data_IF_477442852923
#
_entry.id   IF_477442852923
#
_cell.length_a   1.000
_cell.length_b   1.000
_cell.length_c   1.000
_cell.angle_alpha   90.00
_cell.angle_beta   90.00
_cell.angle_gamma   90.00
#
_symmetry.space_group_name_H-M   'P 1'
#
loop_
_entity.id
_entity.type
_entity.pdbx_description
1 polymer ?
#
# COMPACT_ATOMS: atom_id res chain seq x y z
N UNK A 1 -20.52 -12.75 15.30
CA UNK A 1 -20.45 -12.66 14.05
C UNK A 1 -20.67 -11.12 13.23
N UNK A 2 -19.76 -10.86 12.95
CA UNK A 2 -20.26 -9.55 11.73
C UNK A 2 -19.56 -10.23 10.87
N UNK A 3 -20.79 -10.43 9.97
CA UNK A 3 -21.12 -11.38 8.61
C UNK A 3 -19.70 -9.96 7.74
N UNK A 4 -19.57 -10.94 6.77
CA UNK A 4 -18.18 -10.36 5.64
C UNK A 4 -18.81 -9.12 5.22
N UNK A 5 -20.31 -9.49 4.87
CA UNK A 5 -21.22 -7.97 4.32
C UNK A 5 -21.10 -7.09 4.74
N UNK A 6 -21.07 -7.22 6.35
CA UNK A 6 -21.28 -6.11 7.30
C UNK A 6 -19.71 -5.57 7.10
N UNK A 7 -18.43 -5.97 7.40
CA UNK A 7 -17.24 -5.57 7.32
C UNK A 7 -17.33 -4.92 5.75
N UNK A 8 -17.47 -5.62 4.70
CA UNK A 8 -17.57 -4.71 3.91
C UNK A 8 -18.04 -3.05 3.43
N UNK A 9 -19.47 -3.26 4.22
CA UNK A 9 -20.06 -2.04 4.45
C UNK A 9 -19.32 -1.30 4.68
N UNK A 10 -18.88 -1.32 5.90
CA UNK A 10 -18.26 -0.34 6.90
C UNK A 10 -16.86 -0.19 6.36
N UNK A 11 -16.34 -0.99 5.66
CA UNK A 11 -15.24 -0.39 4.34
C UNK A 11 -15.36 0.97 3.48
N UNK A 12 -16.33 0.38 2.64
CA UNK A 12 -17.52 1.29 1.79
C UNK A 12 -17.31 2.24 2.23
N UNK A 13 -18.34 2.84 3.62
CA UNK A 13 -18.56 4.02 4.41
C UNK A 13 -17.06 4.71 4.74
N UNK A 14 -16.06 3.87 5.24
CA UNK A 14 -14.68 4.83 5.60
C UNK A 14 -14.29 5.52 4.60
N UNK A 15 -14.31 4.76 3.32
CA UNK A 15 -13.31 5.55 2.43
C UNK A 15 -14.29 6.63 1.92
N UNK A 16 -15.73 6.62 1.53
CA UNK A 16 -16.22 7.65 1.20
C UNK A 16 -16.55 8.53 2.24
N UNK A 17 -16.17 8.58 3.65
CA UNK A 17 -15.82 9.51 3.68
C UNK A 17 -14.66 10.24 3.59
N UNK A 18 -13.21 9.78 3.64
CA UNK A 18 -12.03 9.52 3.65
C UNK A 18 -11.88 10.62 2.08
N UNK A 19 -12.45 10.16 1.26
CA UNK A 19 -12.23 10.28 -0.15
C UNK A 19 -12.48 12.35 -0.42
N UNK A 20 -13.90 12.68 0.33
CA UNK A 20 -14.42 14.17 0.36
C UNK A 20 -13.34 15.18 0.79
N UNK A 21 -12.76 14.65 1.86
CA UNK A 21 -11.61 15.09 2.66
C UNK A 21 -10.51 15.14 2.02
N UNK A 22 -10.13 13.53 1.53
CA UNK A 22 -8.56 13.98 0.69
C UNK A 22 -8.80 14.49 -0.40
N UNK A 23 -9.25 14.49 -1.28
CA UNK A 23 -10.03 15.26 -2.53
C UNK A 23 -9.93 16.88 -2.40
N UNK A 24 -10.60 17.07 -1.31
CA UNK A 24 -9.99 18.84 -0.95
C UNK A 24 -8.59 19.25 -0.55
N UNK A 25 -8.10 18.32 0.62
CA UNK A 25 -6.79 18.40 0.67
C UNK A 25 -6.16 18.45 -0.43
N UNK A 26 -6.45 17.78 -1.40
CA UNK A 26 -5.18 17.40 -3.03
C UNK A 26 -5.83 18.67 -3.63
N UNK A 27 -6.71 19.44 -3.93
CA UNK A 27 -7.01 20.69 -4.43
C UNK A 27 -6.75 22.01 -3.58
N UNK A 28 -6.38 21.82 -2.69
CA UNK A 28 -5.81 23.02 -1.48
C UNK A 28 -4.38 22.92 -2.11
N UNK A 29 -3.95 21.86 -2.40
CA UNK A 29 -2.79 22.04 -2.15
C UNK A 29 -1.84 20.87 -3.41
N UNK A 30 -1.76 21.14 -4.30
CA UNK A 30 -1.81 20.75 -5.96
C UNK A 30 -0.10 20.12 -5.81
N UNK A 31 0.84 20.72 -5.16
CA UNK A 31 2.00 20.65 -4.74
C UNK A 31 2.26 19.20 -4.23
N UNK A 32 1.11 18.66 -3.66
CA UNK A 32 1.07 17.22 -3.23
C UNK A 32 1.02 16.13 -4.59
N UNK A 33 2.04 14.96 -4.26
CA UNK A 33 2.53 14.20 -5.90
C UNK A 33 2.26 13.03 -4.97
N UNK A 34 2.18 12.75 -4.32
CA UNK A 34 2.19 11.56 -3.11
C UNK A 34 1.50 11.08 -1.98
N UNK A 35 0.85 10.29 -2.22
CA UNK A 35 -0.72 10.15 -1.43
C UNK A 35 -0.17 8.21 -0.76
N UNK A 36 0.15 8.41 0.52
CA UNK A 36 0.66 6.86 1.35
C UNK A 36 -1.20 6.83 2.16
N UNK A 37 -1.83 5.70 2.21
CA UNK A 37 -2.45 5.60 3.18
C UNK A 37 -1.84 4.25 4.15
N UNK A 38 -1.66 4.36 5.05
CA UNK A 38 -0.71 3.68 5.82
C UNK A 38 -1.49 2.98 6.56
N UNK A 39 -1.72 2.06 6.64
CA UNK A 39 -2.19 0.50 7.48
C UNK A 39 -1.70 -0.34 8.02
N UNK A 40 -2.55 -1.61 8.60
CA UNK A 40 -2.27 -2.79 9.51
C UNK A 40 -3.22 -3.66 8.81
N UNK A 41 -2.65 -5.02 8.09
CA UNK A 41 -3.43 -5.96 7.54
C UNK A 41 -4.00 -6.99 8.50
N UNK A 42 -5.29 -7.17 7.88
CA UNK A 42 -6.44 -8.24 8.62
C UNK A 42 -6.05 -9.78 8.56
N UNK A 43 -5.15 -10.35 9.44
CA UNK A 43 -4.66 -11.90 9.49
C UNK A 43 -5.30 -13.12 10.01
N UNK A 44 -5.13 -14.00 10.44
CA UNK A 44 -5.57 -15.16 11.81
C UNK A 44 -4.30 -14.18 12.62
N UNK A 45 -4.99 -14.57 13.62
CA UNK A 45 -4.31 -14.31 14.94
C UNK A 45 -2.90 -14.79 15.60
N UNK A 46 -3.01 -16.75 14.76
CA UNK A 46 -2.24 -17.02 14.05
C UNK A 46 -0.76 -16.93 13.57
N UNK A 47 -0.73 -15.84 12.38
CA UNK A 47 -0.26 -15.14 11.75
C UNK A 47 0.90 -14.13 11.95
N UNK A 48 1.62 -14.00 12.45
CA UNK A 48 2.77 -13.09 12.52
C UNK A 48 3.76 -12.93 11.80
N UNK A 49 3.49 -11.42 10.95
CA UNK A 49 4.11 -11.24 9.57
C UNK A 49 5.40 -10.40 10.31
N UNK A 50 6.47 -10.97 10.09
CA UNK A 50 7.75 -10.63 10.99
C UNK A 50 9.08 -11.11 10.46
N UNK A 51 10.34 -10.29 10.06
CA UNK A 51 11.43 -10.13 9.73
C UNK A 51 12.31 -10.23 10.76
N UNK A 52 13.66 -10.20 10.34
CA UNK A 52 14.74 -9.72 11.41
C UNK A 52 15.68 -8.88 9.85
N UNK A 53 16.54 -7.93 10.47
CA UNK A 53 17.23 -7.08 9.70
C UNK A 53 18.36 -6.31 11.10
N UNK A 54 19.15 -6.36 10.99
CA UNK A 54 19.84 -5.35 11.92
C UNK A 54 20.02 -5.74 13.16
N UNK A 55 19.68 -7.10 13.13
CA UNK A 55 19.33 -7.81 14.98
C UNK A 55 18.10 -7.38 15.48
N UNK A 56 17.00 -6.44 14.73
CA UNK A 56 16.36 -6.08 14.96
C UNK A 56 14.81 -6.51 14.13
N UNK A 57 13.52 -6.99 15.10
CA UNK A 57 12.73 -7.55 14.47
C UNK A 57 11.71 -6.67 13.88
N UNK A 58 11.18 -6.88 12.47
CA UNK A 58 10.40 -5.64 12.11
C UNK A 58 9.28 -5.67 11.33
N UNK A 59 8.32 -5.56 11.16
CA UNK A 59 7.38 -5.93 10.62
C UNK A 59 7.35 -6.09 8.88
N UNK A 60 6.94 -6.64 8.39
CA UNK A 60 6.37 -7.26 6.76
C UNK A 60 5.83 -5.87 6.21
N UNK A 61 6.25 -5.48 5.01
CA UNK A 61 5.73 -4.50 4.49
C UNK A 61 4.78 -5.15 3.16
N UNK A 62 3.50 -4.68 3.10
CA UNK A 62 3.02 -5.37 1.50
C UNK A 62 2.38 -3.47 0.73
N UNK A 63 2.81 -3.56 -0.26
CA UNK A 63 2.17 -2.56 -1.40
C UNK A 63 0.77 -3.10 -1.34
N UNK A 64 -0.45 -2.53 -1.42
CA UNK A 64 -1.59 -2.85 -1.83
C UNK A 64 -2.18 -1.89 -3.23
N UNK A 65 -2.74 -2.39 -4.15
CA UNK A 65 -3.16 -1.66 -4.98
C UNK A 65 -4.82 -2.04 -5.26
N UNK A 66 -5.80 -0.77 -5.29
CA UNK A 66 -6.87 -0.83 -5.82
C UNK A 66 -7.05 -0.77 -7.32
N UNK A 67 -7.13 -2.07 -8.20
CA UNK A 67 -7.53 -1.87 -9.94
C UNK A 67 -8.55 -1.17 -10.24
N UNK A 68 -9.63 -1.16 -9.94
CA UNK A 68 -10.69 -0.64 -10.33
C UNK A 68 -11.30 -1.84 -11.38
N UNK A 69 -11.03 -2.92 -11.22
CA UNK A 69 -10.86 -4.17 -12.19
C UNK A 69 -11.70 -5.36 -11.61
N UNK A 70 -12.83 -6.35 -11.96
CA UNK A 70 -12.87 -7.37 -11.71
C UNK A 70 -12.83 -8.66 -13.15
N UNK A 71 -12.22 -9.89 -12.47
CA UNK A 71 -11.77 -10.33 -13.71
C UNK A 71 -13.18 -11.09 -14.48
N UNK A 72 -14.30 -10.77 -13.70
CA UNK A 72 -15.92 -11.59 -14.18
C UNK A 72 -16.15 -9.91 -15.47
N UNK A 73 -16.68 -8.64 -15.16
CA UNK A 73 -16.93 -7.67 -15.67
C UNK A 73 -15.67 -6.84 -15.96
N UNK A 74 -14.67 -7.04 -16.39
CA UNK A 74 -13.42 -5.90 -16.44
C UNK A 74 -13.39 -4.67 -15.66
N UNK A 75 -13.17 -3.55 -16.55
CA UNK A 75 -13.33 -2.28 -15.43
C UNK A 75 -14.54 -2.19 -14.93
N UNK A 76 -14.75 -1.91 -13.49
CA UNK A 76 -15.90 -1.44 -13.10
C UNK A 76 -16.11 0.34 -13.35
N UNK A 77 -16.67 0.60 -13.89
CA UNK A 77 -17.17 2.18 -14.78
C UNK A 77 -17.71 2.91 -13.44
N UNK A 78 -18.47 2.79 -12.53
CA UNK A 78 -18.52 3.56 -11.08
C UNK A 78 -17.52 3.77 -10.51
N UNK A 79 -16.45 2.97 -10.64
CA UNK A 79 -14.78 2.89 -9.80
C UNK A 79 -13.93 3.67 -10.59
N UNK A 80 -14.12 4.66 -11.34
CA UNK A 80 -13.28 5.31 -12.21
C UNK A 80 -11.52 5.32 -11.51
N UNK A 81 -10.71 5.16 -11.88
CA UNK A 81 -9.23 4.95 -11.39
C UNK A 81 -8.73 5.36 -12.60
N UNK A 82 -8.34 7.20 -13.05
CA UNK A 82 -7.47 7.23 -14.02
C UNK A 82 -6.11 7.08 -14.09
N UNK A 83 -5.30 6.50 -12.41
CA UNK A 83 -4.09 6.45 -12.33
C UNK A 83 -4.04 5.13 -11.94
N UNK A 84 -4.41 4.29 -11.97
CA UNK A 84 -4.23 2.49 -12.01
C UNK A 84 -2.84 2.18 -12.33
N UNK A 85 -2.75 2.85 -13.49
CA UNK A 85 -1.03 2.29 -13.68
C UNK A 85 -0.07 3.08 -13.48
N UNK A 86 0.14 3.96 -13.29
CA UNK A 86 1.12 4.93 -12.57
C UNK A 86 1.20 4.40 -11.01
N UNK A 87 -0.02 4.04 -10.32
CA UNK A 87 0.21 3.17 -9.10
C UNK A 87 0.81 2.01 -9.10
N UNK A 88 0.34 1.07 -10.00
CA UNK A 88 1.31 0.04 -9.89
C UNK A 88 2.53 0.41 -10.52
N UNK A 89 2.93 0.90 -11.63
CA UNK A 89 4.10 1.19 -11.73
C UNK A 89 5.14 1.64 -10.25
N UNK A 90 4.76 2.04 -9.78
CA UNK A 90 5.31 3.06 -8.43
C UNK A 90 5.48 1.93 -7.76
N UNK A 91 4.07 0.85 -7.23
CA UNK A 91 4.48 0.03 -6.45
C UNK A 91 5.60 -1.34 -6.84
N UNK A 92 5.51 -1.55 -8.21
CA UNK A 92 6.26 -2.29 -8.49
C UNK A 92 7.96 -1.97 -8.47
N UNK A 93 8.42 -0.37 -8.57
CA UNK A 93 9.18 0.17 -8.44
C UNK A 93 9.83 -0.23 -7.07
N UNK A 94 8.63 0.62 -6.16
CA UNK A 94 9.66 -0.02 -4.87
C UNK A 94 9.55 -1.73 -4.58
N UNK A 95 8.65 -2.02 -5.07
CA UNK A 95 8.90 -3.69 -4.48
C UNK A 95 10.23 -4.14 -5.04
N UNK A 96 10.87 -3.77 -6.16
CA UNK A 96 12.25 -4.25 -7.12
C UNK A 96 13.28 -3.70 -6.07
N UNK A 97 13.28 -2.24 -5.86
CA UNK A 97 14.21 -1.66 -4.40
C UNK A 97 14.09 -2.08 -3.23
N UNK A 98 12.93 -2.79 -2.84
CA UNK A 98 13.50 -3.27 -1.29
C UNK A 98 13.53 -4.45 -1.64
N UNK A 99 13.83 -5.63 -2.50
CA UNK A 99 13.90 -6.50 -2.62
C UNK A 99 15.92 -6.69 -3.01
N UNK A 100 15.87 -5.67 -3.77
CA UNK A 100 17.74 -5.56 -3.88
C UNK A 100 17.85 -5.05 -3.02
N UNK A 101 17.50 -4.20 -1.49
CA UNK A 101 18.23 -3.76 -0.55
C UNK A 101 18.05 -4.16 0.59
N UNK A 102 16.36 -4.92 0.68
CA UNK A 102 15.89 -5.07 1.79
C UNK A 102 15.41 -6.57 1.60
N UNK A 103 16.04 -7.54 1.37
CA UNK A 103 15.55 -8.79 0.88
C UNK A 103 15.12 -10.03 1.88
N UNK A 104 13.79 -9.89 1.29
CA UNK A 104 13.17 -10.65 2.71
C UNK A 104 11.93 -9.50 3.39
N UNK A 105 12.18 -8.09 3.49
CA UNK A 105 11.48 -7.00 4.08
C UNK A 105 9.93 -7.47 3.48
N UNK A 106 9.57 -7.20 2.15
CA UNK A 106 8.33 -7.04 1.58
C UNK A 106 7.90 -8.41 1.88
N UNK A 107 6.12 -8.37 1.57
CA UNK A 107 5.31 -9.21 1.02
C UNK A 107 5.27 -8.69 -0.55
N UNK A 108 4.96 -9.98 -1.25
CA UNK A 108 4.04 -9.73 -2.61
C UNK A 108 3.62 -8.45 -3.01
N UNK A 109 3.11 -7.76 -3.89
CA UNK A 109 2.03 -6.59 -4.02
C UNK A 109 1.10 -7.43 -4.40
N UNK A 110 0.17 -6.80 -3.18
CA UNK A 110 -1.47 -7.52 -3.26
C UNK A 110 -2.29 -6.58 -3.87
N UNK A 111 -3.24 -6.96 -5.09
CA UNK A 111 -4.38 -6.42 -6.00
C UNK A 111 -6.15 -6.57 -5.15
N UNK A 112 -6.45 -5.49 -5.51
CA UNK A 112 -7.97 -5.94 -5.42
C UNK A 112 -8.92 -5.03 -6.38
N UNK A 113 -10.44 -5.14 -6.37
CA UNK A 113 -11.04 -4.95 -7.51
C UNK A 113 -11.51 -3.31 -6.77
N UNK A 114 -11.45 -2.95 -5.75
CA UNK A 114 -11.84 -1.35 -5.74
C UNK A 114 -10.75 -0.76 -5.56
N UNK A 115 -10.88 0.23 -5.45
CA UNK A 115 -10.39 2.10 -5.67
C UNK A 115 -9.62 2.36 -4.34
N UNK A 116 -10.37 2.15 -3.31
CA UNK A 116 -9.25 2.84 -1.96
C UNK A 116 -8.92 4.23 -2.06
N UNK A 117 -9.28 4.69 -2.37
CA UNK A 117 -8.91 6.22 -2.82
C UNK A 117 -7.66 6.40 -3.30
N UNK A 118 -7.28 5.70 -4.13
CA UNK A 118 -5.91 5.10 -4.81
C UNK A 118 -6.17 5.95 -6.47
N UNK A 119 -7.53 6.89 -6.68
CA UNK A 119 -7.81 7.37 -7.46
C UNK A 119 -7.62 8.80 -7.81
N UNK A 120 -6.92 9.14 -6.30
CA UNK A 120 -7.26 10.70 -6.50
C UNK A 120 -5.50 11.14 -6.92
N UNK A 121 -4.39 10.71 -7.25
CA UNK A 121 -3.54 10.59 -7.56
C UNK A 121 -2.80 9.80 -8.33
N UNK A 122 -1.84 10.27 -9.46
CA UNK A 122 -0.59 8.92 -10.17
C UNK A 122 0.26 8.46 -9.34
N UNK A 123 0.64 8.80 -8.33
CA UNK A 123 1.54 8.04 -7.15
C UNK A 123 0.83 7.96 -5.80
N UNK A 124 -0.06 7.58 -6.21
CA UNK A 124 -0.99 7.02 -4.56
C UNK A 124 -0.77 5.32 -4.43
N UNK A 125 -0.50 5.37 -2.87
CA UNK A 125 -0.41 3.97 -2.44
C UNK A 125 -1.22 3.27 -1.10
N UNK A 126 -1.31 2.43 -0.76
CA UNK A 126 -2.24 1.95 0.27
C UNK A 126 -1.00 0.89 0.77
N UNK A 127 -0.32 1.22 1.84
CA UNK A 127 0.44 0.41 2.46
C UNK A 127 0.00 -0.92 3.66
N UNK A 128 0.15 -2.24 3.87
CA UNK A 128 0.12 -2.43 5.01
C UNK A 128 1.19 -2.57 5.12
N UNK A 129 1.31 -2.25 6.85
CA UNK A 129 2.80 -2.22 8.03
C UNK A 129 2.21 -3.50 9.15
N UNK A 130 2.76 -4.79 8.36
CA UNK A 130 2.29 -6.00 9.30
C UNK A 130 1.27 -6.12 9.34
N UNK A 131 0.59 -6.49 10.70
CA UNK A 131 -0.86 -7.02 10.66
C UNK A 131 -1.20 -6.22 11.94
N UNK A 132 -2.35 -7.19 13.18
CA UNK A 132 -2.61 -6.48 13.70
C UNK A 132 -2.07 -7.39 14.81
N UNK A 133 -1.60 -8.58 14.54
CA UNK A 133 -0.33 -9.26 15.37
C UNK A 133 1.02 -8.70 15.63
N UNK A 134 1.14 -7.33 14.87
CA UNK A 134 2.48 -7.52 14.97
C UNK A 134 2.34 -6.51 16.12
N UNK A 135 3.51 -6.37 17.17
CA UNK A 135 4.12 -5.02 17.79
C UNK A 135 3.99 -3.77 17.64
N UNK A 136 3.81 -2.71 18.45
CA UNK A 136 4.33 -1.03 17.54
C UNK A 136 5.68 -0.75 17.68
N UNK A 137 6.62 -1.76 18.39
CA UNK A 137 8.16 -1.90 18.51
C UNK A 137 8.40 -2.46 16.64
N UNK A 138 7.79 -3.92 16.43
CA UNK A 138 8.12 -4.33 14.87
C UNK A 138 7.49 -3.08 13.96
N UNK A 139 6.36 -2.66 14.06
CA UNK A 139 5.86 -1.51 12.81
C UNK A 139 6.64 -0.33 13.06
N UNK A 140 7.34 -0.15 13.80
CA UNK A 140 8.22 1.70 14.45
C UNK A 140 9.27 0.73 13.29
N UNK A 141 10.19 0.16 13.89
CA UNK A 141 11.37 -0.60 13.35
C UNK A 141 11.37 -1.17 11.68
N UNK A 142 10.14 -0.83 11.23
CA UNK A 142 9.78 -1.34 9.52
C UNK A 142 9.72 -0.30 9.41
N UNK A 143 9.92 1.47 9.55
CA UNK A 143 9.52 2.65 9.02
C UNK A 143 10.53 2.86 8.53
N UNK A 144 11.98 2.67 9.02
CA UNK A 144 13.38 2.87 8.85
C UNK A 144 13.27 2.47 7.08
N UNK A 145 13.84 1.15 7.03
CA UNK A 145 14.04 0.49 5.38
C UNK A 145 12.43 0.84 4.40
N UNK A 146 11.62 0.99 4.80
CA UNK A 146 10.02 1.84 4.14
C UNK A 146 10.40 3.14 3.84
N UNK A 147 11.11 3.64 4.64
CA UNK A 147 11.22 5.04 4.59
C UNK A 147 12.42 4.99 3.12
N UNK A 148 13.42 4.55 3.26
CA UNK A 148 14.93 4.32 2.46
C UNK A 148 14.41 4.39 1.33
N UNK A 149 12.99 3.09 0.97
CA UNK A 149 12.74 2.39 -0.23
C UNK A 149 11.88 3.59 -0.88
N UNK A 150 10.97 4.00 -0.13
CA UNK A 150 10.54 5.22 -0.88
C UNK A 150 11.59 6.86 -1.33
N UNK A 151 12.25 7.22 -0.59
CA UNK A 151 13.32 8.08 -1.19
C UNK A 151 14.01 7.20 -2.16
N UNK A 152 14.64 6.26 -2.14
CA UNK A 152 15.33 5.94 -3.53
C UNK A 152 14.17 5.54 -4.65
N UNK A 153 13.25 5.30 -4.71
CA UNK A 153 11.96 5.14 -5.49
C UNK A 153 11.84 6.75 -5.95
N UNK A 154 11.33 7.83 -5.36
CA UNK A 154 10.94 8.84 -5.84
C UNK A 154 12.65 10.07 -5.99
N UNK A 155 13.65 9.89 -5.83
CA UNK A 155 14.83 10.34 -6.13
C UNK A 155 15.14 9.87 -7.58
N UNK A 156 14.41 8.55 -7.95
CA UNK A 156 14.88 7.80 -9.55
C UNK A 156 15.97 7.02 -9.44
N UNK A 157 16.14 5.94 -8.47
CA UNK A 157 17.21 5.31 -8.30
C UNK A 157 17.14 4.26 -9.15
N UNK A 158 17.85 3.79 -9.66
CA UNK A 158 17.76 2.75 -10.77
C UNK A 158 18.86 1.30 -9.99
N UNK A 159 17.71 0.29 -9.70
CA UNK A 159 18.11 -1.20 -9.74
C UNK A 159 18.86 -1.89 -10.64
N UNK A 160 20.22 -1.40 -10.52
CA UNK A 160 21.08 -2.20 -11.56
C UNK A 160 21.19 -3.63 -11.09
N UNK A 161 20.19 -4.59 -12.03
CA UNK A 161 20.51 -5.99 -11.81
C UNK A 161 21.95 -6.74 -12.48
N UNK A 162 23.30 -6.67 -11.51
CA UNK A 162 24.36 -6.78 -11.97
C UNK A 162 23.63 -8.76 -12.89
N UNK A 163 23.89 -8.54 -14.04
CA UNK A 163 24.12 -9.83 -15.23
C UNK A 163 25.19 -10.37 -14.98
#
# INVERSE_FOLDING_TARGET
CISSAASDVYKRQAYTYAENGIAKILNDNPSIEVVIDLHRDGVADTTHLVTQMDGKSMAKIMFFNGLSYSKINGDIAYLNNPYRDDNLAMSLQMQLIGEAYYPGFLRRIYVNAYRYCLHERGRSMLIEAGAQTNTFEEVKNAMEPLADILDKCLSGEKVMNDT
#
